data_IF_207834610591
#
_entry.id   IF_207834610591
#
_cell.length_a   1.000
_cell.length_b   1.000
_cell.length_c   1.000
_cell.angle_alpha   90.00
_cell.angle_beta   90.00
_cell.angle_gamma   90.00
#
_symmetry.space_group_name_H-M   'P 1'
#
loop_
_entity.id
_entity.type
_entity.pdbx_description
1 polymer ?
#
# COMPACT_ATOMS: atom_id res chain seq x y z
N UNK A 1 -9.85 25.63 -20.29
CA UNK A 1 -9.55 23.91 -19.76
C UNK A 1 -8.04 23.74 -19.16
N UNK A 2 -7.90 22.83 -18.58
CA UNK A 2 -6.59 22.59 -18.07
C UNK A 2 -6.44 21.19 -18.20
N UNK A 3 -4.86 20.83 -18.30
CA UNK A 3 -4.72 19.55 -18.51
C UNK A 3 -3.06 19.46 -17.33
N UNK A 4 -3.41 18.38 -16.74
CA UNK A 4 -2.03 17.68 -16.58
C UNK A 4 -1.23 16.49 -16.98
N UNK A 5 0.00 16.26 -17.14
CA UNK A 5 0.46 15.53 -17.72
C UNK A 5 1.45 14.78 -16.86
N UNK A 6 1.17 13.22 -16.92
CA UNK A 6 1.81 12.57 -15.84
C UNK A 6 3.20 12.13 -15.91
N UNK A 7 4.16 12.33 -17.46
CA UNK A 7 4.89 12.13 -18.31
C UNK A 7 5.43 10.64 -17.64
N UNK A 8 4.27 9.46 -17.81
CA UNK A 8 4.46 8.37 -17.36
C UNK A 8 5.22 7.10 -19.05
N UNK A 9 5.06 7.77 -19.68
CA UNK A 9 5.90 7.34 -21.17
C UNK A 9 4.48 6.07 -21.25
N UNK A 10 4.57 5.59 -22.21
CA UNK A 10 4.10 4.29 -22.85
C UNK A 10 3.98 3.03 -21.96
N UNK A 11 2.83 2.31 -21.36
CA UNK A 11 3.13 1.04 -20.35
C UNK A 11 3.16 -0.12 -21.44
N UNK A 12 3.88 -1.08 -21.01
CA UNK A 12 3.97 -2.12 -22.24
C UNK A 12 3.15 -3.20 -21.40
N UNK A 13 2.97 -3.51 -20.02
CA UNK A 13 2.78 -4.56 -19.59
C UNK A 13 1.01 -4.38 -19.23
N UNK A 14 0.38 -5.26 -18.71
CA UNK A 14 -0.70 -5.14 -18.35
C UNK A 14 -1.01 -4.63 -16.94
N UNK A 15 -0.47 -4.49 -16.24
CA UNK A 15 0.06 -4.19 -14.63
C UNK A 15 0.25 -2.85 -14.95
N UNK A 16 -0.31 -1.79 -14.48
CA UNK A 16 -0.14 -0.93 -14.40
C UNK A 16 0.79 -0.66 -12.99
N UNK A 17 1.99 0.49 -13.21
CA UNK A 17 2.93 0.48 -12.02
C UNK A 17 3.07 2.17 -12.05
N UNK A 18 4.16 2.41 -13.11
CA UNK A 18 4.26 3.93 -13.19
C UNK A 18 3.53 4.94 -13.44
N UNK A 19 2.58 4.78 -14.23
CA UNK A 19 1.25 5.83 -14.61
C UNK A 19 0.75 5.81 -13.06
N UNK A 20 0.19 4.62 -12.29
CA UNK A 20 -0.38 4.66 -10.97
C UNK A 20 0.30 5.86 -10.16
N UNK A 21 1.56 5.52 -9.97
CA UNK A 21 2.35 6.71 -8.38
C UNK A 21 2.05 7.95 -9.72
N UNK A 22 2.48 8.24 -11.26
CA UNK A 22 2.41 9.54 -11.50
C UNK A 22 1.16 10.20 -11.33
N UNK A 23 -0.07 9.24 -11.42
CA UNK A 23 -1.29 9.80 -11.14
C UNK A 23 -1.41 10.29 -9.73
N UNK A 24 -1.25 9.48 -8.10
CA UNK A 24 -0.56 9.86 -7.40
C UNK A 24 -0.09 11.08 -6.91
N UNK A 25 1.05 10.94 -7.58
CA UNK A 25 2.27 12.26 -7.42
C UNK A 25 1.49 13.40 -8.20
N UNK A 26 1.04 13.61 -9.32
CA UNK A 26 -0.15 14.64 -9.97
C UNK A 26 -0.91 15.15 -9.30
N UNK A 27 -1.88 14.38 -8.77
CA UNK A 27 -2.97 14.27 -7.95
C UNK A 27 -2.51 15.30 -6.62
N UNK A 28 -1.37 14.58 -5.70
CA UNK A 28 -1.28 15.14 -4.68
C UNK A 28 -0.37 16.71 -4.92
N UNK A 29 0.13 16.92 -5.94
CA UNK A 29 0.80 18.18 -6.29
C UNK A 29 -0.80 19.51 -6.35
N UNK A 30 -1.91 18.24 -7.06
CA UNK A 30 -2.77 20.18 -7.42
C UNK A 30 -3.61 19.76 -5.90
N UNK A 31 -3.24 19.04 -5.25
CA UNK A 31 -4.12 19.10 -4.10
C UNK A 31 -3.36 20.17 -3.09
N UNK A 32 -2.00 20.26 -2.98
CA UNK A 32 -1.40 20.77 -2.11
C UNK A 32 -1.33 21.98 -2.99
N UNK A 33 -1.52 22.51 -4.28
CA UNK A 33 -1.48 23.65 -4.80
C UNK A 33 -3.19 24.60 -4.51
N UNK A 34 -4.30 23.65 -4.38
CA UNK A 34 -5.55 23.97 -3.65
C UNK A 34 -5.18 24.32 -2.38
N UNK A 35 -4.70 23.75 -1.63
CA UNK A 35 -4.84 24.05 -0.30
C UNK A 35 -3.66 25.31 -0.05
N UNK A 36 -3.03 25.51 -0.42
CA UNK A 36 -2.00 26.53 -0.37
C UNK A 36 -2.57 27.79 -1.24
N UNK A 37 -3.17 28.17 -2.15
CA UNK A 37 -3.79 28.97 -3.00
C UNK A 37 -5.08 29.30 -1.96
N UNK A 38 -5.95 28.64 -1.27
CA UNK A 38 -6.68 28.57 -0.16
C UNK A 38 -6.70 28.82 1.27
N UNK A 39 -5.08 29.09 1.23
CA UNK A 39 -4.88 29.27 2.81
C UNK A 39 -5.08 28.33 4.04
N UNK A 40 -5.12 26.72 3.26
CA UNK A 40 -5.75 25.84 4.35
C UNK A 40 -4.34 25.60 5.52
N UNK A 41 -3.41 25.51 4.19
CA UNK A 41 -2.08 24.78 4.71
C UNK A 41 -1.15 26.34 5.05
N UNK A 42 -0.28 26.46 6.07
CA UNK A 42 1.15 27.37 6.06
C UNK A 42 1.60 26.96 4.80
N UNK A 43 2.47 28.25 4.40
CA UNK A 43 3.97 28.34 3.83
C UNK A 43 4.73 27.14 4.24
N UNK A 44 5.02 27.37 5.09
CA UNK A 44 5.97 26.03 5.45
C UNK A 44 5.80 24.71 5.62
N UNK A 45 4.17 24.61 5.69
CA UNK A 45 3.76 22.95 5.52
C UNK A 45 3.70 23.06 4.01
N UNK A 46 3.44 23.45 3.41
CA UNK A 46 3.35 23.42 1.73
C UNK A 46 4.81 23.37 1.31
N UNK A 47 6.00 24.16 1.64
CA UNK A 47 7.10 24.12 1.50
C UNK A 47 7.64 22.55 1.65
N UNK A 48 7.63 22.10 3.17
CA UNK A 48 7.81 20.82 4.04
C UNK A 48 7.38 19.81 2.92
N UNK A 49 6.15 19.68 2.31
CA UNK A 49 5.46 18.74 1.99
C UNK A 49 5.50 18.71 0.43
N UNK A 50 6.29 19.60 -0.61
CA UNK A 50 6.56 19.36 -1.22
C UNK A 50 8.28 18.79 -1.80
N UNK A 51 8.96 19.41 -0.84
CA UNK A 51 10.32 18.63 -0.44
C UNK A 51 10.01 16.93 -0.05
N UNK A 52 9.08 16.53 0.27
CA UNK A 52 8.62 15.25 0.91
C UNK A 52 8.13 14.38 -0.43
N UNK A 53 7.42 15.43 -1.20
CA UNK A 53 7.35 14.42 -2.70
C UNK A 53 8.07 14.76 -3.52
N UNK A 54 9.16 15.64 -3.26
CA UNK A 54 10.49 15.21 -4.25
C UNK A 54 11.35 14.57 -4.02
N UNK A 55 11.50 13.62 -2.73
CA UNK A 55 12.23 12.88 -2.02
C UNK A 55 11.69 11.61 -2.33
N UNK A 56 10.61 11.08 -3.03
CA UNK A 56 9.80 10.62 -2.50
C UNK A 56 10.67 8.82 -3.96
N UNK A 57 11.13 9.71 -5.14
CA UNK A 57 12.01 8.78 -6.19
C UNK A 57 13.20 7.73 -5.54
N UNK A 58 14.25 8.72 -4.37
CA UNK A 58 15.15 8.05 -3.77
C UNK A 58 14.80 7.38 -2.71
N UNK A 59 13.57 7.27 -2.09
CA UNK A 59 13.03 6.73 -1.06
C UNK A 59 12.43 5.04 -1.72
N UNK A 60 11.76 5.19 -3.20
CA UNK A 60 11.52 4.13 -3.45
C UNK A 60 12.61 3.29 -3.91
N UNK A 61 13.70 3.94 -5.04
CA UNK A 61 14.89 3.20 -4.99
C UNK A 61 15.69 2.53 -3.71
N UNK A 62 15.47 3.25 -2.52
CA UNK A 62 15.99 2.41 -1.79
C UNK A 62 15.31 1.15 -1.39
N UNK A 63 13.40 1.33 -1.14
CA UNK A 63 12.99 0.03 -0.87
C UNK A 63 13.43 -0.91 -2.19
N UNK A 64 12.99 -0.26 -3.08
CA UNK A 64 13.72 -1.84 -4.45
C UNK A 64 15.10 -2.37 -4.31
N UNK A 65 16.05 -1.40 -4.05
CA UNK A 65 17.21 -2.11 -3.19
C UNK A 65 17.22 -3.23 -2.70
N UNK A 66 16.06 -3.60 -1.67
CA UNK A 66 16.00 -4.65 -0.66
C UNK A 66 14.86 -5.62 -1.12
N UNK A 67 14.31 -5.61 -2.44
CA UNK A 67 13.36 -6.65 -3.28
C UNK A 67 13.87 -7.82 -3.21
N UNK A 68 15.12 -8.68 -2.60
CA UNK A 68 15.00 -9.74 -2.03
C UNK A 68 14.02 -10.37 -1.21
N UNK A 69 14.08 -9.67 0.05
CA UNK A 69 13.02 -10.41 0.89
C UNK A 69 11.39 -10.44 0.08
N UNK A 70 11.18 -9.52 -0.18
CA UNK A 70 9.64 -9.37 -1.39
C UNK A 70 9.80 -10.72 -1.65
N UNK A 71 10.78 -11.43 -3.03
CA UNK A 71 11.12 -12.21 -3.73
C UNK A 71 10.66 -13.63 -2.73
N UNK A 72 12.14 -13.61 -1.63
CA UNK A 72 11.65 -14.91 -0.47
C UNK A 72 10.35 -14.94 -0.45
N UNK A 73 9.51 -14.24 0.26
CA UNK A 73 8.12 -14.42 0.48
C UNK A 73 6.95 -14.79 -1.17
N UNK A 74 7.56 -13.92 -1.72
CA UNK A 74 6.73 -14.47 -3.19
C UNK A 74 7.12 -15.89 -3.04
N UNK A 75 7.96 -16.40 -3.54
CA UNK A 75 8.96 -17.87 -3.57
C UNK A 75 8.25 -18.72 -2.87
N UNK A 76 7.50 -18.57 -1.27
CA UNK A 76 7.01 -19.26 -0.43
C UNK A 76 5.78 -18.88 -0.77
N UNK A 77 5.28 -18.31 -0.84
CA UNK A 77 3.79 -18.53 -1.52
C UNK A 77 3.03 -18.41 -2.46
N UNK A 78 4.13 -18.79 -3.55
CA UNK A 78 3.91 -18.52 -4.95
C UNK A 78 2.46 -19.74 -5.34
N UNK A 79 2.05 -20.67 -4.86
CA UNK A 79 1.54 -21.81 -5.00
C UNK A 79 -0.19 -21.18 -4.42
N UNK A 80 -0.29 -20.36 -3.60
CA UNK A 80 -1.46 -19.70 -3.01
C UNK A 80 -2.47 -19.59 -4.19
N UNK A 81 -3.61 -20.28 -3.87
CA UNK A 81 -4.62 -19.20 -5.55
C UNK A 81 -5.33 -18.47 -4.21
N UNK A 82 -5.59 -18.22 -3.31
CA UNK A 82 -6.04 -16.86 -2.52
C UNK A 82 -4.96 -15.97 -1.87
N UNK A 83 -5.35 -14.84 -1.53
CA UNK A 83 -4.69 -13.99 -0.97
C UNK A 83 -5.45 -13.00 -0.17
N UNK A 84 -4.88 -11.72 0.54
CA UNK A 84 -6.13 -11.02 1.18
C UNK A 84 -5.17 -9.89 1.95
N UNK A 85 -5.21 -8.80 1.20
CA UNK A 85 -4.78 -7.22 1.52
C UNK A 85 -5.27 -6.32 2.20
N UNK A 86 -5.11 -6.41 3.52
CA UNK A 86 -5.19 -5.68 4.28
C UNK A 86 -4.84 -3.82 4.69
N UNK A 87 -5.29 -2.57 4.87
CA UNK A 87 -5.02 -1.98 5.34
C UNK A 87 -5.90 -1.02 6.07
N UNK A 88 -5.57 0.36 6.71
CA UNK A 88 -6.09 1.57 7.08
C UNK A 88 -5.81 2.47 7.00
N UNK A 89 -7.18 3.70 6.69
CA UNK A 89 -6.89 4.81 6.39
C UNK A 89 -6.50 4.78 5.16
N UNK A 90 -5.06 5.79 5.26
CA UNK A 90 -4.44 5.69 3.51
C UNK A 90 -3.87 4.36 2.79
N UNK A 91 -3.85 3.60 3.93
CA UNK A 91 -2.88 2.20 3.39
C UNK A 91 -4.11 1.38 3.10
N UNK A 92 -5.32 1.68 3.01
CA UNK A 92 -6.12 0.43 2.66
C UNK A 92 -6.31 0.81 0.85
N UNK A 93 -6.48 2.04 0.41
CA UNK A 93 -6.02 2.29 -1.09
C UNK A 93 -5.12 1.10 -1.60
N UNK A 94 -3.81 1.25 -0.65
CA UNK A 94 -2.59 0.65 -0.84
C UNK A 94 -3.06 -0.93 -1.38
N UNK A 95 -3.97 -1.04 -0.03
CA UNK A 95 -3.86 -2.54 -0.18
C UNK A 95 -5.06 -3.28 -1.20
N UNK A 96 -5.43 -2.16 -1.43
CA UNK A 96 -6.44 -2.37 -2.57
C UNK A 96 -5.65 -2.45 -3.75
N UNK A 97 -4.52 -1.65 -4.23
CA UNK A 97 -3.56 -1.66 -5.29
C UNK A 97 -2.80 -2.84 -5.42
N UNK A 98 -2.59 -3.56 -4.18
CA UNK A 98 -1.57 -4.51 -3.86
C UNK A 98 -2.26 -5.63 -4.41
N UNK A 99 -3.70 -6.17 -4.11
CA UNK A 99 -4.34 -7.21 -4.49
C UNK A 99 -4.92 -6.94 -5.76
N UNK A 100 -4.72 -5.88 -6.26
CA UNK A 100 -5.52 -5.35 -8.28
C UNK A 100 -3.81 -6.17 -8.36
N UNK A 101 -2.37 -5.34 -8.61
CA UNK A 101 -1.51 -6.07 -8.94
C UNK A 101 -1.31 -7.66 -8.68
N UNK A 102 -1.55 -8.10 -8.20
CA UNK A 102 -1.58 -10.01 -7.56
C UNK A 102 -2.23 -10.69 -8.73
N UNK A 103 -3.51 -10.10 -8.60
CA UNK A 103 -4.16 -10.56 -9.70
C UNK A 103 -4.39 -10.69 -10.88
N UNK A 104 -3.51 -9.58 -11.58
CA UNK A 104 -3.45 -9.15 -12.92
C UNK A 104 -1.82 -9.89 -13.33
N UNK A 105 -1.51 -10.16 -12.34
CA UNK A 105 0.28 -10.71 -12.89
C UNK A 105 0.13 -12.20 -12.25
N UNK A 106 -0.16 -12.40 -11.30
CA UNK A 106 -0.41 -14.22 -11.16
C UNK A 106 -1.36 -15.05 -11.25
N UNK A 107 -2.76 -14.58 -11.27
CA UNK A 107 -3.95 -14.66 -11.48
C UNK A 107 -4.43 -15.51 -10.15
N UNK A 108 -3.65 -15.00 -9.06
CA UNK A 108 -4.16 -15.92 -7.73
C UNK A 108 -5.50 -14.44 -7.24
N UNK A 109 -6.34 -15.62 -6.98
CA UNK A 109 -7.56 -14.74 -6.37
C UNK A 109 -7.00 -13.55 -4.90
N UNK A 110 -6.57 -12.33 -5.47
CA UNK A 110 -6.75 -11.42 -4.38
C UNK A 110 -8.28 -10.49 -3.99
N UNK A 111 -8.07 -10.23 -3.13
CA UNK A 111 -8.83 -8.94 -2.44
C UNK A 111 -8.57 -8.02 -1.17
N UNK A 112 -8.81 -6.97 -1.30
CA UNK A 112 -8.27 -5.75 -0.68
C UNK A 112 -9.71 -5.57 0.32
N UNK A 113 -9.45 -5.23 1.65
CA UNK A 113 -10.50 -5.18 2.32
C UNK A 113 -9.89 -4.36 3.40
N UNK A 114 -10.90 -3.09 4.03
CA UNK A 114 -10.22 -2.11 5.39
C UNK A 114 -9.99 -3.58 6.26
N UNK A 115 -8.93 -3.28 7.31
CA UNK A 115 -8.67 -4.11 8.23
C UNK A 115 -9.88 -4.16 9.34
N UNK A 116 -10.60 -2.95 9.85
CA UNK A 116 -11.19 -2.81 10.67
C UNK A 116 -12.56 -3.80 10.08
N UNK A 117 -12.74 -3.67 8.90
CA UNK A 117 -14.48 -4.57 8.32
C UNK A 117 -13.91 -6.54 8.15
N UNK A 118 -12.50 -6.57 8.93
CA UNK A 118 -12.38 -7.92 8.79
C UNK A 118 -13.19 -9.18 9.78
N UNK A 119 -13.46 -7.86 10.88
CA UNK A 119 -14.85 -9.07 11.38
C UNK A 119 -15.77 -9.61 11.12
N UNK A 120 -16.12 -8.13 10.41
CA UNK A 120 -17.96 -8.41 9.46
C UNK A 120 -17.96 -9.53 8.52
N UNK A 121 -17.44 -10.26 8.27
CA UNK A 121 -17.53 -11.35 6.92
C UNK A 121 -16.19 -11.91 6.80
N UNK A 122 -14.93 -11.56 6.48
CA UNK A 122 -13.75 -11.51 5.69
C UNK A 122 -12.99 -12.56 6.41
N UNK A 123 -13.18 -12.73 7.94
CA UNK A 123 -12.28 -13.01 8.92
C UNK A 123 -12.62 -14.74 8.72
N UNK A 124 -14.15 -14.81 8.01
CA UNK A 124 -14.11 -16.48 8.22
C UNK A 124 -13.45 -17.25 6.84
N UNK A 125 -12.90 -16.64 5.88
CA UNK A 125 -11.64 -16.95 4.75
C UNK A 125 -10.20 -17.34 5.45
N UNK A 126 -10.12 -16.42 6.63
CA UNK A 126 -8.69 -16.90 7.10
C UNK A 126 -8.11 -18.36 7.31
N UNK A 127 -7.36 -19.11 6.98
CA UNK A 127 -7.05 -20.16 7.40
C UNK A 127 -5.31 -20.18 7.40
N UNK A 128 -4.31 -21.51 7.81
CA UNK A 128 -3.51 -21.92 8.26
C UNK A 128 -2.83 -21.80 6.44
N UNK A 129 -3.77 -21.32 5.51
CA UNK A 129 -2.85 -21.38 3.91
C UNK A 129 -3.32 -20.28 3.66
N UNK A 130 -3.77 -19.56 3.82
CA UNK A 130 -4.26 -18.06 3.05
C UNK A 130 -3.27 -16.98 3.61
N UNK A 131 -2.34 -16.39 2.72
CA UNK A 131 -1.99 -15.20 2.98
C UNK A 131 -2.59 -14.24 3.35
N UNK A 132 -2.23 -13.32 4.45
CA UNK A 132 -2.96 -12.13 4.66
C UNK A 132 -1.55 -11.05 4.89
N UNK A 133 -2.11 -9.89 3.86
CA UNK A 133 -0.90 -8.98 3.81
C UNK A 133 -1.08 -7.61 4.01
N UNK A 134 -0.84 -7.53 5.37
CA UNK A 134 -0.67 -6.08 5.99
C UNK A 134 -0.02 -4.50 5.21
N UNK A 135 -0.83 -3.69 5.17
CA UNK A 135 0.00 -2.49 4.74
C UNK A 135 -0.04 -1.96 5.99
N UNK A 136 0.78 -1.69 7.05
CA UNK A 136 1.24 -1.56 8.53
C UNK A 136 2.51 -0.32 8.60
N UNK A 137 2.38 0.46 7.86
CA UNK A 137 2.94 1.76 8.20
C UNK A 137 3.12 2.29 9.60
N UNK A 138 3.75 3.29 9.99
CA UNK A 138 3.68 3.99 11.37
C UNK A 138 2.71 5.15 10.82
N UNK A 139 1.72 5.32 10.95
CA UNK A 139 0.58 5.84 11.62
C UNK A 139 -0.11 6.53 12.25
N UNK A 140 -1.49 7.18 12.08
CA UNK A 140 -2.05 7.22 13.37
C UNK A 140 -3.08 6.00 13.80
N UNK A 141 -3.23 5.21 12.38
CA UNK A 141 -3.85 3.96 13.05
C UNK A 141 -3.07 2.80 13.18
N UNK A 142 -1.63 2.96 13.31
CA UNK A 142 -0.84 1.66 13.36
C UNK A 142 -1.23 0.69 15.00
N UNK A 143 -1.67 0.91 15.86
CA UNK A 143 -1.92 0.25 16.72
C UNK A 143 -3.48 -0.44 16.69
N UNK A 144 -4.26 0.20 15.73
CA UNK A 144 -5.49 -0.42 15.51
C UNK A 144 -5.53 -1.69 14.45
N UNK A 145 -3.86 -1.33 13.37
CA UNK A 145 -3.79 -2.74 12.05
C UNK A 145 -3.13 -3.29 13.29
N UNK A 146 -2.45 -3.35 14.15
CA UNK A 146 -1.31 -4.01 14.72
C UNK A 146 -2.89 -5.01 15.62
N UNK A 147 -3.62 -4.73 16.18
CA UNK A 147 -4.43 -5.30 17.01
C UNK A 147 -5.47 -6.42 15.99
N UNK A 148 -5.68 -5.59 14.49
CA UNK A 148 -6.19 -7.02 13.67
C UNK A 148 -5.45 -7.70 13.09
N UNK A 149 -3.94 -7.24 13.38
CA UNK A 149 -2.91 -8.93 12.72
C UNK A 149 -2.95 -10.10 13.85
N UNK A 150 -3.01 -9.45 14.91
CA UNK A 150 -3.10 -10.25 16.53
C UNK A 150 -4.35 -11.15 15.95
N UNK A 151 -5.60 -10.35 15.53
CA UNK A 151 -6.92 -10.28 15.16
C UNK A 151 -6.55 -12.43 14.18
N UNK A 152 -5.79 -12.06 13.33
CA UNK A 152 -5.37 -12.90 11.78
C UNK A 152 -4.63 -14.23 12.43
N UNK A 153 -3.50 -13.98 13.65
CA UNK A 153 -2.47 -14.54 14.01
C UNK A 153 -3.39 -16.00 15.16
N UNK A 154 -4.62 -15.09 15.75
CA UNK A 154 -5.31 -15.45 16.85
C UNK A 154 -6.17 -16.84 15.99
N UNK A 155 -6.25 -17.05 14.63
CA UNK A 155 -6.69 -17.58 13.84
C UNK A 155 -5.87 -18.54 13.44
N UNK A 156 -4.64 -18.36 13.78
CA UNK A 156 -3.46 -19.76 12.68
C UNK A 156 -3.36 -18.70 11.63
N UNK A 157 -3.66 -17.69 10.63
CA UNK A 157 -3.54 -17.00 9.40
C UNK A 157 -2.09 -16.47 9.54
N UNK A 158 -1.38 -16.99 8.30
CA UNK A 158 -0.52 -16.21 7.80
C UNK A 158 -0.66 -14.75 7.56
N UNK A 159 -0.05 -14.05 8.22
CA UNK A 159 0.06 -12.85 8.67
C UNK A 159 1.83 -12.13 8.08
N UNK A 160 1.47 -11.54 6.86
CA UNK A 160 2.95 -11.12 5.93
C UNK A 160 2.53 -9.35 6.16
N UNK A 161 3.61 -8.63 6.99
CA UNK A 161 3.46 -6.92 7.09
C UNK A 161 4.25 -6.25 6.16
N UNK A 162 4.15 -5.54 5.51
CA UNK A 162 4.48 -3.84 4.75
C UNK A 162 4.89 -3.29 6.14
N UNK A 163 5.76 -3.08 6.56
CA UNK A 163 5.62 -2.09 8.19
C UNK A 163 7.01 -1.41 8.29
N UNK A 164 6.93 0.22 8.65
CA UNK A 164 8.11 1.19 8.83
C UNK A 164 9.70 -0.02 9.48
N UNK A 165 10.35 0.87 8.74
CA UNK A 165 11.99 0.43 9.78
C UNK A 165 11.88 0.43 11.00
N UNK A 166 12.58 -0.54 11.48
CA UNK A 166 12.59 -0.35 13.12
C UNK A 166 11.29 -0.55 13.79
N UNK A 167 10.45 -0.47 13.30
CA UNK A 167 8.98 -1.23 13.52
C UNK A 167 9.10 -2.82 14.71
N UNK A 168 8.30 -2.76 15.82
CA UNK A 168 8.56 -3.48 16.81
C UNK A 168 7.86 -4.79 16.53
N UNK A 169 7.18 -5.16 14.95
CA UNK A 169 6.50 -5.81 15.01
C UNK A 169 7.10 -6.85 13.66
N UNK A 170 8.45 -6.68 13.58
CA UNK A 170 9.25 -7.80 13.38
C UNK A 170 9.65 -8.78 13.98
#
# INVERSE_FOLDING_TARGET
HAGAYTHAGPEIGVASTKAFTGQLAVLTMIALKIAHNKGTISEERYAHLLQELHDVPEKVDAILKNADEAKAIAEKYKDSTDALFLGRGYNFPVALEGALKLKEISYIHAEGYPAAEMKHGPIALVTETLPVIFVATRDSYHEKVVSNMQEIKARKGIVISIITEGDALS
#
